data_IF_953036283426
#
_entry.id   IF_953036283426
#
_cell.length_a   1.000
_cell.length_b   1.000
_cell.length_c   1.000
_cell.angle_alpha   90.00
_cell.angle_beta   90.00
_cell.angle_gamma   90.00
#
_symmetry.space_group_name_H-M   'P 1'
#
loop_
_entity.id
_entity.type
_entity.pdbx_description
1 polymer ?
#
# COMPACT_ATOMS: atom_id res chain seq x y z
N UNK A 1 44.59 -31.78 24.38
CA UNK A 1 44.38 -30.30 23.93
C UNK A 1 44.51 -30.64 22.60
N UNK A 2 45.24 -31.24 21.73
CA UNK A 2 45.57 -30.91 20.26
C UNK A 2 43.95 -31.18 19.55
N UNK A 3 43.39 -32.04 20.11
CA UNK A 3 41.77 -32.07 19.60
C UNK A 3 40.84 -30.63 19.86
N UNK A 4 41.11 -29.89 20.74
CA UNK A 4 40.01 -28.58 21.23
C UNK A 4 40.90 -27.81 19.93
N UNK A 5 41.86 -27.96 19.84
CA UNK A 5 42.34 -26.69 18.76
C UNK A 5 42.08 -26.90 17.33
N UNK A 6 41.82 -28.80 16.88
CA UNK A 6 41.66 -28.76 15.23
C UNK A 6 39.80 -28.46 15.52
N UNK A 7 39.29 -28.96 16.27
CA UNK A 7 37.50 -28.57 16.64
C UNK A 7 37.63 -27.12 16.14
N UNK A 8 38.16 -26.18 17.26
CA UNK A 8 37.95 -24.91 17.73
C UNK A 8 38.48 -24.62 16.21
N UNK A 9 39.17 -24.82 15.15
CA UNK A 9 39.42 -24.15 13.59
C UNK A 9 38.47 -24.81 13.09
N UNK A 10 38.28 -26.19 12.47
CA UNK A 10 37.37 -26.23 12.06
C UNK A 10 35.74 -25.55 11.87
N UNK A 11 35.23 -25.44 13.14
CA UNK A 11 34.30 -24.59 13.45
C UNK A 11 34.60 -22.68 13.01
N UNK A 12 35.38 -22.58 13.29
CA UNK A 12 35.89 -21.28 12.71
C UNK A 12 35.87 -20.73 11.05
N UNK A 13 36.40 -21.85 10.62
CA UNK A 13 36.09 -21.79 9.08
C UNK A 13 35.10 -22.03 8.68
N UNK A 14 34.22 -23.09 9.35
CA UNK A 14 32.73 -23.40 8.91
C UNK A 14 31.92 -22.16 8.97
N UNK A 15 32.32 -21.17 9.85
CA UNK A 15 31.50 -20.18 10.06
C UNK A 15 31.50 -18.89 9.35
N UNK A 16 32.97 -18.91 8.74
CA UNK A 16 34.09 -17.84 8.18
C UNK A 16 33.60 -17.96 6.57
N UNK A 17 33.31 -19.60 5.85
CA UNK A 17 32.52 -19.93 4.55
C UNK A 17 31.33 -19.66 4.76
N UNK A 18 30.58 -19.93 6.08
CA UNK A 18 29.01 -19.26 5.65
C UNK A 18 28.89 -18.51 5.79
N UNK A 19 30.03 -17.32 6.80
CA UNK A 19 29.20 -15.46 6.63
C UNK A 19 29.72 -14.92 5.21
N UNK A 20 30.46 -15.53 4.30
CA UNK A 20 31.27 -15.13 3.38
C UNK A 20 30.10 -15.00 1.50
N UNK A 21 29.65 -16.45 1.95
CA UNK A 21 28.50 -16.54 0.65
C UNK A 21 27.07 -15.80 1.36
N UNK A 22 26.91 -16.06 2.32
CA UNK A 22 25.55 -14.93 3.08
C UNK A 22 25.72 -13.64 3.00
N UNK A 23 26.91 -13.07 3.13
CA UNK A 23 27.19 -11.79 2.97
C UNK A 23 26.97 -11.27 1.92
N UNK A 24 27.14 -12.14 0.82
CA UNK A 24 27.36 -11.35 -1.24
C UNK A 24 25.53 -11.52 -1.31
N UNK A 25 24.83 -12.43 -0.55
CA UNK A 25 23.39 -12.31 -1.09
C UNK A 25 22.74 -11.42 -0.24
N UNK A 26 22.75 -11.20 0.65
CA UNK A 26 22.00 -10.24 1.78
C UNK A 26 22.57 -8.74 0.73
N UNK A 27 24.18 -8.49 0.43
CA UNK A 27 24.45 -7.19 0.12
C UNK A 27 23.73 -6.88 -1.56
N UNK A 28 23.44 -8.28 -2.22
CA UNK A 28 22.59 -8.08 -3.61
C UNK A 28 21.58 -7.79 -3.40
N UNK A 29 20.55 -8.37 -2.28
CA UNK A 29 19.25 -8.39 -1.97
C UNK A 29 19.27 -6.28 -1.59
N UNK A 30 19.91 -6.13 -0.63
CA UNK A 30 19.92 -4.84 -0.24
C UNK A 30 20.17 -3.94 -1.28
N UNK A 31 21.00 -4.35 -2.37
CA UNK A 31 21.25 -3.32 -3.77
C UNK A 31 19.89 -3.32 -4.45
N UNK A 32 19.59 -4.71 -4.31
CA UNK A 32 18.42 -4.84 -5.65
C UNK A 32 17.24 -4.34 -5.06
N UNK A 33 17.32 -3.93 -3.82
CA UNK A 33 15.85 -2.93 -3.18
C UNK A 33 15.71 -1.65 -2.90
N UNK A 34 17.45 -0.93 -3.00
CA UNK A 34 17.47 0.20 -3.49
C UNK A 34 17.80 0.80 -2.06
N UNK A 35 18.38 0.07 -1.00
CA UNK A 35 18.74 0.26 -0.22
C UNK A 35 20.85 0.71 0.16
N UNK A 36 20.70 2.17 -0.29
CA UNK A 36 22.11 3.09 -0.70
C UNK A 36 22.61 3.41 0.49
N UNK A 37 22.05 3.93 1.81
CA UNK A 37 22.67 4.16 2.79
C UNK A 37 23.57 3.38 3.38
N UNK A 38 25.03 3.35 3.51
CA UNK A 38 26.38 2.62 3.59
C UNK A 38 26.07 2.66 5.28
N UNK A 39 25.49 3.94 6.02
CA UNK A 39 25.45 3.44 7.52
C UNK A 39 24.26 2.26 7.76
N UNK A 40 23.30 2.31 7.11
CA UNK A 40 22.33 1.35 7.67
C UNK A 40 22.66 -0.07 7.06
N UNK A 41 23.53 -0.30 6.10
CA UNK A 41 23.92 -1.61 5.13
C UNK A 41 25.08 -1.68 6.34
N UNK A 42 25.56 -1.33 7.12
CA UNK A 42 27.04 -1.41 7.85
C UNK A 42 25.90 -2.31 9.12
N UNK A 43 25.22 -1.47 9.88
CA UNK A 43 24.68 -1.57 10.70
C UNK A 43 23.91 -3.49 10.71
N UNK A 44 23.58 -3.79 9.42
CA UNK A 44 22.18 -4.74 9.30
C UNK A 44 23.62 -5.40 9.41
N UNK A 45 24.68 -5.88 8.77
CA UNK A 45 25.67 -6.53 8.44
C UNK A 45 26.39 -6.90 9.21
N UNK A 46 26.51 -6.02 10.54
CA UNK A 46 26.71 -6.06 12.09
C UNK A 46 26.15 -7.04 12.55
N UNK A 47 24.71 -6.62 12.52
CA UNK A 47 24.12 -7.70 13.52
C UNK A 47 23.72 -9.12 12.35
N UNK A 48 24.00 -9.01 11.38
CA UNK A 48 23.89 -10.42 10.32
C UNK A 48 25.21 -11.38 11.02
N UNK A 49 25.90 -10.69 11.24
CA UNK A 49 27.46 -11.15 11.90
C UNK A 49 27.01 -11.73 13.03
N UNK A 50 26.55 -11.60 13.86
CA UNK A 50 25.90 -11.78 15.47
C UNK A 50 25.13 -12.91 15.18
N UNK A 51 24.08 -12.66 14.20
CA UNK A 51 22.93 -14.00 13.92
C UNK A 51 23.73 -15.10 13.68
N UNK A 52 24.72 -15.15 12.96
CA UNK A 52 25.59 -16.42 12.32
C UNK A 52 26.76 -16.90 13.23
N UNK A 53 27.51 -15.98 14.21
CA UNK A 53 27.89 -16.48 15.23
C UNK A 53 26.80 -16.76 16.14
N UNK A 54 25.91 -17.01 16.64
CA UNK A 54 25.26 -17.56 17.44
C UNK A 54 24.27 -19.14 17.11
N UNK A 55 25.02 -19.10 15.74
CA UNK A 55 24.10 -20.22 15.15
C UNK A 55 22.87 -20.41 14.99
N UNK A 56 21.85 -19.11 15.14
CA UNK A 56 20.45 -19.43 14.90
C UNK A 56 20.46 -19.60 13.47
N UNK A 57 19.52 -19.97 13.10
CA UNK A 57 18.66 -20.28 11.71
C UNK A 57 18.90 -19.11 10.98
N UNK A 58 19.53 -18.62 10.00
CA UNK A 58 19.48 -17.92 8.54
C UNK A 58 19.31 -18.37 7.91
N UNK A 59 17.55 -17.77 7.12
CA UNK A 59 17.14 -18.31 6.16
C UNK A 59 17.69 -17.52 4.48
N UNK A 60 18.15 -18.94 4.00
CA UNK A 60 18.99 -17.58 3.01
C UNK A 60 17.69 -17.18 2.03
N UNK A 61 16.70 -17.79 1.33
CA UNK A 61 15.60 -17.38 0.72
C UNK A 61 14.74 -16.19 1.29
N UNK A 62 14.96 -15.91 2.68
CA UNK A 62 14.10 -15.11 3.25
C UNK A 62 15.11 -14.25 3.87
N UNK A 63 15.57 -13.01 2.96
CA UNK A 63 16.25 -11.69 3.72
C UNK A 63 15.72 -11.44 4.34
N UNK A 64 14.43 -11.04 4.43
CA UNK A 64 13.73 -10.03 5.27
C UNK A 64 13.53 -10.21 6.90
N UNK A 65 13.58 -12.06 7.08
CA UNK A 65 13.50 -12.92 8.33
C UNK A 65 14.55 -12.79 9.12
N UNK A 66 15.96 -12.40 8.26
CA UNK A 66 17.31 -12.35 9.09
C UNK A 66 17.54 -10.97 9.28
N UNK A 67 16.66 -9.75 8.96
CA UNK A 67 16.77 -8.32 9.17
C UNK A 67 16.71 -8.01 10.69
N UNK A 68 17.89 -7.04 11.30
CA UNK A 68 17.07 -7.15 12.93
C UNK A 68 15.83 -6.61 12.77
N UNK A 69 15.14 -6.74 14.07
CA UNK A 69 14.29 -6.31 14.16
C UNK A 69 13.45 -4.54 14.46
N UNK A 70 14.75 -4.56 14.94
CA UNK A 70 14.47 -2.94 14.91
C UNK A 70 14.72 -2.08 13.21
N UNK A 71 14.95 -2.82 12.39
CA UNK A 71 15.19 -2.57 11.37
C UNK A 71 14.26 -3.11 9.79
N UNK A 72 13.74 -4.24 10.64
CA UNK A 72 13.18 -5.15 9.70
C UNK A 72 11.62 -3.92 9.09
N UNK A 73 10.81 -3.70 9.81
CA UNK A 73 9.83 -2.27 9.71
C UNK A 73 10.30 -1.31 8.57
N UNK A 74 11.21 -0.80 8.75
CA UNK A 74 11.63 0.64 7.94
C UNK A 74 12.35 0.04 6.45
N UNK A 75 12.81 -0.89 6.76
CA UNK A 75 13.44 -1.81 5.42
C UNK A 75 12.09 -2.21 4.68
N UNK A 76 11.41 -2.80 5.15
CA UNK A 76 10.17 -3.51 4.69
C UNK A 76 9.58 -2.17 3.93
N UNK A 77 9.00 -0.85 4.92
CA UNK A 77 8.26 0.04 4.35
C UNK A 77 8.71 0.64 2.91
N UNK A 78 9.79 0.32 2.86
CA UNK A 78 11.11 1.09 2.08
C UNK A 78 10.94 0.42 0.93
N UNK A 79 11.20 -1.28 0.92
CA UNK A 79 10.86 -2.07 -0.27
C UNK A 79 9.41 -2.05 -0.96
N UNK A 80 8.44 -2.01 -0.22
CA UNK A 80 7.39 -1.98 -0.35
C UNK A 80 6.66 -0.28 -1.27
N UNK A 81 7.17 0.57 -0.55
CA UNK A 81 7.36 1.57 -1.34
C UNK A 81 7.11 1.55 -2.70
N UNK A 82 7.98 1.12 -3.39
CA UNK A 82 8.92 1.01 -5.18
C UNK A 82 7.77 0.23 -5.15
N UNK A 83 7.32 -0.87 -4.75
CA UNK A 83 6.32 -1.68 -5.35
C UNK A 83 4.79 -1.08 -5.65
N UNK A 84 4.66 -0.38 -4.39
CA UNK A 84 2.89 0.03 -4.54
C UNK A 84 2.93 1.09 -4.96
N UNK A 85 3.80 2.20 -5.52
CA UNK A 85 3.95 3.19 -6.39
C UNK A 85 3.50 2.77 -7.95
N UNK A 86 4.09 1.10 -8.05
CA UNK A 86 3.82 0.88 -9.42
C UNK A 86 2.47 0.43 -10.04
N UNK A 87 1.64 0.41 -9.18
CA UNK A 87 0.37 -0.05 -8.79
C UNK A 87 -0.72 1.53 -8.96
N UNK A 88 -1.31 1.48 -10.28
CA UNK A 88 -2.01 3.42 -10.69
C UNK A 88 -2.88 3.58 -9.45
N UNK A 89 -3.73 2.74 -8.32
CA UNK A 89 -4.98 2.68 -7.77
C UNK A 89 -3.98 3.00 -6.33
N UNK A 90 -3.00 2.40 -6.13
CA UNK A 90 -1.96 2.50 -4.74
C UNK A 90 -0.92 3.64 -4.67
N UNK A 91 -0.69 3.76 -6.44
CA UNK A 91 0.20 5.26 -5.77
C UNK A 91 -0.47 6.31 -5.45
N UNK A 92 -1.79 6.87 -6.38
CA UNK A 92 -2.57 7.52 -5.61
C UNK A 92 -2.38 7.71 -3.88
N UNK A 93 -2.26 6.83 -3.56
CA UNK A 93 -2.67 7.07 -1.49
C UNK A 93 -1.42 7.76 -1.35
N UNK A 94 -0.29 7.45 -1.93
CA UNK A 94 0.86 7.92 -1.22
C UNK A 94 0.84 9.35 -1.03
N UNK A 95 -0.36 10.49 -0.83
CA UNK A 95 -0.37 11.69 -0.83
C UNK A 95 -0.91 11.52 0.68
N UNK A 96 -1.31 10.71 1.60
CA UNK A 96 -1.68 10.23 2.42
C UNK A 96 -0.62 9.46 3.57
N UNK A 97 0.09 9.82 4.14
CA UNK A 97 1.47 8.85 5.01
C UNK A 97 0.87 8.60 5.92
N UNK A 98 -0.55 8.31 6.41
CA UNK A 98 -0.83 7.48 7.85
C UNK A 98 -1.56 6.21 6.45
N UNK A 99 -2.54 6.68 5.65
CA UNK A 99 -2.80 5.38 4.94
C UNK A 99 -1.35 4.79 4.12
N UNK A 100 -0.72 5.33 4.01
CA UNK A 100 0.13 4.63 3.41
C UNK A 100 1.13 4.19 4.21
N UNK A 101 1.29 4.51 5.33
CA UNK A 101 2.08 3.71 6.70
C UNK A 101 1.30 2.36 6.83
N UNK A 102 -0.22 2.39 6.82
CA UNK A 102 -0.95 1.37 7.37
C UNK A 102 -0.62 0.00 6.18
N UNK A 103 -0.92 0.47 4.61
CA UNK A 103 -1.19 -0.08 3.67
C UNK A 103 0.72 -1.35 3.32
N UNK A 104 1.54 -0.36 3.72
CA UNK A 104 2.89 -0.80 3.90
C UNK A 104 2.78 -1.87 5.29
N UNK A 105 2.23 -1.44 5.94
CA UNK A 105 2.44 -2.50 7.42
C UNK A 105 1.44 -3.52 7.57
N UNK A 106 0.81 -3.60 6.53
CA UNK A 106 -0.28 -4.39 6.07
C UNK A 106 0.36 -6.02 5.08
N UNK A 107 1.40 -5.41 4.48
CA UNK A 107 1.72 -6.52 3.42
C UNK A 107 2.58 -7.39 4.19
N UNK A 108 2.86 -8.74 3.60
CA UNK A 108 3.47 -9.80 4.04
C UNK A 108 4.33 -10.52 3.09
N UNK A 109 5.74 -10.15 3.31
CA UNK A 109 6.33 -11.45 2.31
C UNK A 109 5.80 -12.54 2.47
N UNK A 110 5.59 -13.41 1.36
CA UNK A 110 5.32 -14.35 0.90
C UNK A 110 6.90 -15.26 -0.06
N UNK A 111 7.33 -16.48 0.87
CA UNK A 111 8.68 -16.41 -0.97
C UNK A 111 7.83 -18.17 -1.15
N UNK A 112 8.16 -18.20 -2.14
CA UNK A 112 7.66 -19.51 -3.06
C UNK A 112 8.83 -19.42 -4.13
N UNK A 113 8.83 -21.11 -4.19
CA UNK A 113 9.80 -22.14 -4.64
C UNK A 113 9.01 -21.85 -6.22
N UNK A 114 10.05 -22.44 -7.09
CA UNK A 114 10.01 -22.55 -8.41
C UNK A 114 8.71 -23.84 -8.57
N UNK A 115 8.02 -23.60 -9.66
CA UNK A 115 7.01 -24.16 -10.04
C UNK A 115 6.08 -24.49 -9.12
N UNK A 116 5.74 -24.15 -8.23
CA UNK A 116 4.86 -23.57 -7.64
C UNK A 116 3.38 -23.09 -8.24
N UNK A 117 2.06 -23.36 -8.27
CA UNK A 117 0.89 -22.42 -8.58
C UNK A 117 0.87 -21.51 -7.36
N UNK A 118 0.68 -20.58 -7.73
CA UNK A 118 -0.08 -19.48 -6.84
C UNK A 118 -1.64 -19.34 -6.71
N UNK A 119 -2.12 -19.13 -7.97
CA UNK A 119 -3.84 -19.09 -8.01
C UNK A 119 -3.67 -20.11 -9.35
N UNK A 120 -5.04 -20.78 -9.79
CA UNK A 120 -5.30 -21.09 -10.83
C UNK A 120 -6.57 -20.34 -10.99
N UNK A 121 -6.62 -20.33 -12.32
CA UNK A 121 -8.36 -19.79 -12.75
C UNK A 121 -9.45 -20.17 -12.12
N UNK A 122 -10.36 -19.25 -11.67
CA UNK A 122 -11.61 -19.89 -11.42
C UNK A 122 -11.21 -19.67 -9.50
N UNK A 123 -10.04 -19.44 -9.21
CA UNK A 123 -10.10 -20.00 -7.73
C UNK A 123 -10.61 -18.23 -6.76
N UNK A 124 -10.85 -18.33 -5.97
CA UNK A 124 -11.15 -17.00 -5.24
C UNK A 124 -10.12 -16.06 -5.05
N UNK A 125 -9.82 -14.82 -5.38
CA UNK A 125 -8.30 -14.14 -4.79
C UNK A 125 -8.84 -13.53 -3.56
N UNK A 126 -7.55 -14.34 -2.46
CA UNK A 126 -7.86 -14.06 -1.09
C UNK A 126 -6.36 -12.67 -1.33
N UNK A 127 -5.60 -12.18 -2.32
CA UNK A 127 -4.55 -11.37 -1.74
C UNK A 127 -4.10 -10.92 -3.03
N UNK A 128 -3.81 -9.78 -3.14
CA UNK A 128 -2.91 -9.15 -4.03
C UNK A 128 -1.42 -9.09 -3.79
N UNK A 129 -0.91 -9.66 -4.90
CA UNK A 129 0.59 -10.11 -4.54
C UNK A 129 1.24 -9.21 -5.75
N UNK A 130 2.21 -8.75 -4.98
CA UNK A 130 3.32 -7.75 -5.56
C UNK A 130 4.95 -7.99 -5.81
N UNK A 131 5.46 -8.43 -6.96
CA UNK A 131 6.53 -9.27 -7.31
C UNK A 131 7.55 -8.50 -6.85
N UNK A 132 8.82 -8.77 -5.90
CA UNK A 132 10.01 -8.50 -5.43
C UNK A 132 11.09 -9.02 -6.29
N UNK A 133 11.12 -10.17 -6.13
CA UNK A 133 11.99 -11.02 -7.05
C UNK A 133 11.84 -12.38 -7.24
N UNK A 134 12.03 -13.23 -8.53
CA UNK A 134 11.74 -14.15 -9.38
C UNK A 134 11.01 -13.81 -10.80
N UNK A 135 10.32 -14.60 -11.28
CA UNK A 135 9.72 -14.73 -12.64
C UNK A 135 8.40 -15.33 -12.26
N UNK A 136 7.33 -14.62 -12.12
CA UNK A 136 5.79 -15.62 -12.62
C UNK A 136 4.91 -15.53 -13.62
N UNK A 137 4.91 -16.90 -14.53
CA UNK A 137 4.63 -16.87 -15.55
C UNK A 137 2.43 -16.50 -14.90
N UNK A 138 1.96 -16.34 -15.88
CA UNK A 138 0.55 -16.38 -16.11
C UNK A 138 0.03 -16.90 -17.48
N UNK A 139 -1.07 -17.96 -17.38
CA UNK A 139 -1.65 -18.82 -18.15
C UNK A 139 -3.22 -18.34 -18.21
N UNK A 140 -3.92 -18.19 -19.23
CA UNK A 140 -5.76 -18.16 -19.20
C UNK A 140 -5.57 -19.18 -20.55
N UNK A 141 -7.09 -20.26 -20.28
CA UNK A 141 -7.33 -20.53 -21.26
C UNK A 141 -8.36 -19.93 -22.62
N UNK A 142 -8.69 -18.50 -22.17
CA UNK A 142 -9.12 -18.02 -23.14
C UNK A 142 -8.44 -16.74 -24.18
N UNK A 143 -7.01 -16.65 -23.65
CA UNK A 143 -6.20 -15.64 -24.52
C UNK A 143 -5.19 -15.95 -25.61
N UNK A 144 -5.26 -15.81 -26.77
CA UNK A 144 -4.66 -15.51 -28.25
C UNK A 144 -3.27 -15.17 -27.70
N UNK A 145 -3.30 -14.40 -27.00
CA UNK A 145 -1.97 -13.50 -26.43
C UNK A 145 -0.76 -14.25 -26.01
N UNK A 146 -0.83 -15.54 -25.71
CA UNK A 146 0.45 -16.25 -25.36
C UNK A 146 0.57 -16.22 -23.77
N UNK A 147 1.58 -17.04 -23.13
CA UNK A 147 2.20 -16.83 -21.84
C UNK A 147 3.18 -15.64 -21.59
N UNK A 148 2.63 -14.94 -20.72
CA UNK A 148 3.35 -13.41 -20.15
C UNK A 148 3.87 -13.57 -18.51
N UNK A 149 4.88 -13.02 -18.62
CA UNK A 149 5.32 -13.41 -17.00
C UNK A 149 4.90 -11.80 -16.32
N UNK A 150 5.05 -11.91 -15.50
CA UNK A 150 5.02 -11.24 -14.07
C UNK A 150 6.91 -11.32 -13.39
N UNK A 151 7.24 -10.07 -13.81
CA UNK A 151 9.04 -9.94 -12.82
C UNK A 151 8.49 -8.90 -12.00
N UNK A 152 9.73 -8.88 -11.30
CA UNK A 152 10.04 -7.38 -10.06
C UNK A 152 9.20 -6.17 -10.49
N UNK A 153 8.55 -5.67 -9.69
CA UNK A 153 7.92 -4.57 -9.94
C UNK A 153 6.37 -4.49 -10.52
N UNK A 154 5.83 -5.72 -10.57
CA UNK A 154 4.71 -6.15 -11.92
C UNK A 154 3.93 -6.39 -10.38
N UNK A 155 2.67 -6.03 -10.69
CA UNK A 155 1.45 -7.05 -9.69
C UNK A 155 0.57 -7.65 -10.10
N UNK A 156 -0.35 -8.53 -9.07
CA UNK A 156 -1.55 -8.97 -9.35
C UNK A 156 -2.92 -8.83 -8.68
N UNK A 157 -3.92 -9.11 -8.90
CA UNK A 157 -5.05 -9.11 -8.21
C UNK A 157 -5.37 -7.60 -7.53
N UNK A 158 -5.67 -6.54 -9.24
CA UNK A 158 -5.95 -5.56 -8.61
C UNK A 158 -7.20 -5.43 -8.50
N UNK A 159 -8.23 -6.66 -8.81
CA UNK A 159 -9.45 -6.48 -8.95
C UNK A 159 -10.21 -6.56 -7.30
N UNK A 160 -9.37 -7.07 -6.56
CA UNK A 160 -9.55 -7.19 -5.31
C UNK A 160 -9.71 -5.48 -4.68
N UNK A 161 -8.92 -4.32 -5.06
CA UNK A 161 -8.94 -2.83 -4.48
C UNK A 161 -10.75 -2.61 -5.46
N UNK A 162 -10.71 -2.89 -6.24
CA UNK A 162 -12.17 -2.25 -7.25
C UNK A 162 -13.18 -3.29 -6.28
N UNK A 163 -13.22 -4.42 -5.99
CA UNK A 163 -14.11 -5.04 -5.09
C UNK A 163 -14.40 -4.41 -3.88
N UNK A 164 -13.53 -4.13 -2.91
CA UNK A 164 -13.41 -3.46 -2.03
C UNK A 164 -14.33 -1.61 -1.92
N UNK A 165 -13.03 -1.23 -2.96
CA UNK A 165 -13.81 0.32 -3.03
C UNK A 165 -15.16 0.54 -3.63
N UNK A 166 -15.54 -0.66 -4.31
CA UNK A 166 -17.16 -0.13 -4.79
C UNK A 166 -18.23 0.07 -3.83
N UNK A 167 -19.61 1.17 -4.44
CA UNK A 167 -20.10 1.86 -4.00
C UNK A 167 -20.92 0.95 -2.79
N UNK A 168 -21.46 1.56 -1.92
CA UNK A 168 -22.27 0.29 -0.82
C UNK A 168 -23.85 0.50 -1.10
N UNK A 169 -24.20 1.61 -2.27
CA UNK A 169 -25.31 1.76 -2.36
C UNK A 169 -25.98 1.28 -3.58
N UNK A 170 -25.15 0.47 -4.32
CA UNK A 170 -25.76 -0.60 -5.43
C UNK A 170 -25.44 -2.20 -4.67
N UNK A 171 -26.18 -2.49 -4.09
CA UNK A 171 -26.04 -3.91 -3.24
C UNK A 171 -24.56 -4.63 -2.39
N UNK A 172 -24.19 -3.54 -1.85
CA UNK A 172 -22.93 -3.71 -1.51
C UNK A 172 -21.54 -3.99 -2.47
N UNK A 173 -20.49 -4.65 -1.72
CA UNK A 173 -19.63 -5.62 -2.77
C UNK A 173 -20.86 -6.87 -2.49
N UNK A 174 -20.45 -7.50 -4.26
CA UNK A 174 -21.40 -8.34 -4.03
C UNK A 174 -20.68 -9.51 -2.89
N UNK A 175 -21.07 -10.38 -2.04
CA UNK A 175 -21.02 -10.96 -0.98
C UNK A 175 -19.93 -11.91 -1.40
N UNK A 176 -19.39 -12.33 -2.82
CA UNK A 176 -18.63 -12.99 -3.38
C UNK A 176 -17.20 -12.15 -3.28
N UNK A 177 -16.37 -12.45 -3.19
CA UNK A 177 -14.92 -12.34 -3.38
C UNK A 177 -14.87 -12.77 -5.16
N UNK A 178 -13.95 -11.85 -5.95
CA UNK A 178 -13.56 -11.93 -7.26
C UNK A 178 -13.15 -13.28 -7.20
N UNK A 179 -13.10 -14.16 -8.45
CA UNK A 179 -12.76 -14.95 -9.13
C UNK A 179 -11.61 -14.68 -9.85
N UNK A 180 -10.10 -15.18 -9.74
CA UNK A 180 -9.01 -14.79 -10.76
C UNK A 180 -9.64 -15.90 -12.09
N UNK A 181 -9.17 -14.58 -12.85
CA UNK A 181 -9.35 -14.83 -14.28
C UNK A 181 -8.27 -16.05 -14.97
N UNK A 182 -7.11 -15.98 -14.52
CA UNK A 182 -5.73 -16.65 -14.89
C UNK A 182 -5.57 -17.71 -13.99
N UNK A 183 -4.21 -18.49 -14.14
CA UNK A 183 -3.44 -19.20 -13.92
C UNK A 183 -2.54 -18.55 -13.46
N UNK A 184 -1.51 -18.26 -12.33
CA UNK A 184 -0.31 -17.96 -11.96
C UNK A 184 0.54 -19.25 -11.32
N UNK A 185 1.89 -19.58 -11.92
CA UNK A 185 2.80 -20.33 -11.88
C UNK A 185 4.41 -19.60 -11.80
N UNK A 186 5.22 -20.35 -10.71
CA UNK A 186 6.18 -19.69 -10.21
C UNK A 186 7.13 -19.99 -11.55
N UNK A 187 8.24 -19.59 -12.31
CA UNK A 187 8.85 -20.16 -13.18
C UNK A 187 10.80 -20.12 -12.40
N UNK A 188 10.48 -19.40 -11.45
CA UNK A 188 12.01 -19.17 -10.15
C UNK A 188 11.53 -19.51 -9.24
N UNK A 189 12.31 -19.38 -8.71
CA UNK A 189 11.94 -19.05 -6.52
C UNK A 189 11.51 -17.49 -6.51
N UNK A 190 10.60 -17.17 -5.89
CA UNK A 190 9.72 -15.81 -5.82
C UNK A 190 9.86 -15.22 -4.66
N UNK A 191 9.68 -13.94 -4.55
CA UNK A 191 9.59 -13.22 -3.06
C UNK A 191 8.28 -12.55 -3.81
N UNK A 192 7.27 -12.63 -2.90
CA UNK A 192 6.07 -11.39 -3.26
C UNK A 192 5.76 -10.99 -2.63
N UNK A 193 4.94 -10.15 -1.91
CA UNK A 193 4.60 -9.09 -0.69
C UNK A 193 3.16 -9.41 -1.38
N UNK A 194 2.21 -9.89 -0.22
CA UNK A 194 0.98 -10.06 -0.19
C UNK A 194 0.05 -9.16 0.81
N UNK A 195 -1.00 -8.58 0.37
CA UNK A 195 -1.94 -8.03 0.51
C UNK A 195 -3.19 -8.77 0.58
N UNK A 196 -3.46 -9.11 1.68
CA UNK A 196 -4.94 -10.06 2.63
C UNK A 196 -6.02 -9.00 2.37
N UNK A 197 -7.26 -10.02 1.63
CA UNK A 197 -8.54 -9.46 2.05
C UNK A 197 -9.24 -8.67 2.93
N UNK A 198 -8.45 -9.72 4.06
CA UNK A 198 -9.05 -9.26 5.57
C UNK A 198 -8.07 -7.47 5.80
N UNK A 199 -7.18 -7.83 5.26
CA UNK A 199 -5.96 -6.60 5.88
C UNK A 199 -6.66 -5.26 4.73
N UNK A 200 -7.13 -5.63 3.60
CA UNK A 200 -7.51 -5.17 2.69
C UNK A 200 -8.87 -4.27 2.73
N UNK A 201 -9.47 -5.28 4.11
CA UNK A 201 -10.92 -4.63 4.87
C UNK A 201 -10.95 -4.00 5.76
N UNK A 202 -9.85 -4.18 6.34
CA UNK A 202 -9.30 -3.72 7.55
C UNK A 202 -9.00 -2.19 7.66
N UNK A 203 -7.94 -2.09 6.37
CA UNK A 203 -7.48 -0.78 6.35
C UNK A 203 -8.54 0.22 5.71
N UNK A 204 -9.87 -0.70 4.59
CA UNK A 204 -11.45 0.83 4.44
C UNK A 204 -12.09 0.52 5.55
N UNK A 205 -12.18 -0.35 6.31
CA UNK A 205 -13.26 -0.77 7.26
C UNK A 205 -12.80 -0.01 8.80
N UNK A 206 -11.51 1.18 8.42
CA UNK A 206 -11.19 2.22 9.53
C UNK A 206 -12.28 3.53 9.65
N UNK A 207 -12.26 4.76 10.06
CA UNK A 207 -13.12 5.87 10.36
C UNK A 207 -13.52 6.12 9.05
N UNK A 208 -14.89 6.46 8.76
CA UNK A 208 -15.77 6.57 7.69
C UNK A 208 -15.46 7.65 6.93
N UNK A 209 -14.34 8.57 7.34
CA UNK A 209 -13.83 9.26 6.74
C UNK A 209 -12.55 9.00 5.96
N UNK A 210 -12.17 8.05 6.66
CA UNK A 210 -10.83 7.86 5.66
C UNK A 210 -11.26 6.91 4.64
N UNK A 211 -11.72 6.08 4.48
CA UNK A 211 -12.57 5.72 3.31
C UNK A 211 -13.19 6.90 2.73
N UNK A 212 -13.99 8.03 2.89
CA UNK A 212 -14.47 8.75 1.86
C UNK A 212 -13.13 9.40 1.28
N UNK A 213 -12.17 10.10 1.83
CA UNK A 213 -10.94 10.31 1.52
C UNK A 213 -9.58 9.35 1.04
N UNK A 214 -10.28 7.79 1.05
CA UNK A 214 -9.12 7.10 0.69
C UNK A 214 -10.17 6.56 -1.14
N UNK A 215 -11.64 6.69 -1.37
CA UNK A 215 -12.06 6.73 -2.36
C UNK A 215 -11.61 7.91 -3.37
N UNK A 216 -11.92 9.10 -2.83
CA UNK A 216 -11.60 10.63 -3.57
C UNK A 216 -10.26 10.47 -4.05
N UNK A 217 -9.28 9.65 -3.12
CA UNK A 217 -7.60 10.15 -3.65
C UNK A 217 -7.67 9.16 -4.58
N UNK A 218 -8.14 7.77 -4.89
CA UNK A 218 -7.97 6.50 -6.11
C UNK A 218 -8.96 6.82 -7.22
N UNK A 219 -9.89 7.85 -7.10
CA UNK A 219 -10.45 7.99 -7.70
C UNK A 219 -12.40 7.36 -7.81
N UNK A 220 -12.60 7.01 -6.97
CA UNK A 220 -14.06 5.83 -7.14
C UNK A 220 -14.69 6.78 -6.30
N UNK A 221 -15.43 7.84 -6.79
CA UNK A 221 -16.78 8.56 -6.91
C UNK A 221 -17.97 7.91 -6.42
N UNK A 222 -18.90 7.76 -5.28
CA UNK A 222 -19.35 7.30 -4.76
C UNK A 222 -21.10 8.39 -5.97
N UNK A 223 -22.27 7.81 -6.74
CA UNK A 223 -23.00 8.68 -7.25
C UNK A 223 -24.02 9.61 -5.97
N UNK A 224 -23.65 8.95 -5.27
CA UNK A 224 -24.22 10.06 -3.90
C UNK A 224 -23.32 11.19 -3.48
N UNK A 225 -21.91 10.59 -3.84
CA UNK A 225 -20.86 11.50 -2.71
C UNK A 225 -20.86 13.13 -4.11
N UNK A 226 -21.35 12.77 -5.71
CA UNK A 226 -21.40 13.69 -6.44
C UNK A 226 -22.44 14.85 -6.14
N UNK A 227 -23.65 14.04 -5.83
CA UNK A 227 -24.86 14.83 -5.46
C UNK A 227 -24.49 15.57 -4.18
N UNK A 228 -24.37 14.92 -3.22
CA UNK A 228 -23.55 15.99 -1.94
C UNK A 228 -22.47 17.13 -2.19
N UNK A 229 -21.66 16.87 -3.10
CA UNK A 229 -20.52 17.86 -3.35
C UNK A 229 -20.84 18.82 -4.49
N UNK A 230 -22.47 18.24 -5.39
CA UNK A 230 -23.23 19.64 -5.91
C UNK A 230 -24.02 20.38 -5.04
N UNK A 231 -24.43 19.77 -4.10
CA UNK A 231 -25.38 20.48 -3.58
C UNK A 231 -24.67 21.84 -2.48
N UNK A 232 -23.54 20.92 -1.75
CA UNK A 232 -22.64 21.63 -1.09
C UNK A 232 -21.92 23.04 -1.36
N UNK A 233 -21.90 22.60 -2.94
CA UNK A 233 -21.73 23.86 -3.78
C UNK A 233 -22.64 24.72 -3.93
N UNK A 234 -23.78 24.49 -4.47
CA UNK A 234 -25.11 25.41 -4.32
C UNK A 234 -25.16 25.72 -3.05
N UNK A 235 -25.25 25.50 -2.08
CA UNK A 235 -25.46 26.31 -0.74
C UNK A 235 -23.84 27.21 -0.74
N UNK A 236 -22.59 26.90 -1.05
CA UNK A 236 -21.74 27.69 -0.42
C UNK A 236 -22.03 28.83 -1.62
N UNK A 237 -22.39 28.28 -3.15
CA UNK A 237 -22.82 29.94 -3.88
C UNK A 237 -24.00 30.54 -3.96
N UNK A 238 -24.98 30.49 -2.89
CA UNK A 238 -26.01 30.62 -2.47
C UNK A 238 -25.31 31.57 -1.46
N UNK A 239 -24.63 30.75 -0.42
CA UNK A 239 -23.99 31.96 0.71
C UNK A 239 -23.40 32.90 0.55
N UNK A 240 -22.69 32.64 -0.77
CA UNK A 240 -21.58 33.83 -1.02
C UNK A 240 -22.11 35.06 -2.03
N UNK A 241 -23.77 34.26 -2.37
CA UNK A 241 -24.38 35.57 -3.47
C UNK A 241 -24.88 36.20 -2.04
N UNK A 242 -25.39 36.21 -1.15
CA UNK A 242 -26.11 36.36 0.18
C UNK A 242 -25.51 37.65 0.40
N UNK A 243 -24.19 37.06 0.82
CA UNK A 243 -23.16 37.67 1.71
C UNK A 243 -22.69 38.67 0.66
N UNK A 244 -22.44 38.66 -0.53
CA UNK A 244 -22.53 39.80 -2.15
C UNK A 244 -23.57 40.42 -1.75
N UNK A 245 -24.67 39.95 -1.78
CA UNK A 245 -25.97 41.10 -1.44
C UNK A 245 -25.89 42.05 -0.19
N UNK A 246 -25.86 41.40 0.95
CA UNK A 246 -25.93 42.33 2.20
C UNK A 246 -24.51 43.45 2.38
N UNK A 247 -23.42 42.83 1.19
CA UNK A 247 -22.12 43.91 1.21
C UNK A 247 -22.05 44.93 0.39
N UNK A 248 -23.61 44.85 -1.11
CA UNK A 248 -23.62 45.95 -1.39
C UNK A 248 -24.04 47.21 -0.70
N UNK A 249 -22.92 48.34 -0.76
CA UNK A 249 -24.16 49.91 0.05
C UNK A 249 -24.99 50.11 -0.53
N UNK A 250 -25.97 49.67 -1.72
CA UNK A 250 -26.87 50.53 -2.23
C UNK A 250 -27.84 49.84 -1.11
N UNK A 251 -28.01 48.83 -0.17
CA UNK A 251 -29.16 47.83 0.31
C UNK A 251 -29.21 48.88 1.89
N UNK A 252 -27.89 49.43 2.17
CA UNK A 252 -27.75 49.77 3.47
C UNK A 252 -28.38 51.56 3.40
N UNK A 253 -28.26 52.01 2.58
CA UNK A 253 -29.39 53.53 2.26
C UNK A 253 -30.60 53.06 2.21
N UNK A 254 -30.88 51.83 1.63
CA UNK A 254 -32.94 51.59 1.38
C UNK A 254 -33.17 51.31 3.17
N UNK A 255 -32.67 50.57 3.83
CA UNK A 255 -32.83 50.42 5.64
C UNK A 255 -32.58 51.78 6.38
N UNK A 256 -31.57 52.28 6.11
CA UNK A 256 -31.66 53.92 6.57
C UNK A 256 -32.58 54.92 5.93
N UNK A 257 -32.91 54.91 4.84
CA UNK A 257 -34.58 55.59 4.04
C UNK A 257 -35.60 55.36 5.34
N UNK A 258 -35.78 53.77 5.10
CA UNK A 258 -36.62 53.21 5.59
C UNK A 258 -36.77 53.49 7.51
N UNK A 259 -36.05 54.04 8.26
CA UNK A 259 -35.59 54.45 9.44
C UNK A 259 -35.79 55.62 9.88
N UNK A 260 -35.68 56.42 8.85
CA UNK A 260 -35.60 57.89 8.63
C UNK A 260 -37.48 58.21 8.51
N UNK A 261 -38.15 57.61 7.50
CA UNK A 261 -39.22 57.68 7.48
C UNK A 261 -40.48 57.44 9.09
N UNK A 262 -39.96 56.56 9.69
CA UNK A 262 -40.53 56.55 10.71
C UNK A 262 -40.39 57.16 11.65
N UNK A 263 -39.39 58.39 11.88
CA UNK A 263 -38.58 59.44 12.71
C UNK A 263 -39.71 60.52 12.64
N UNK A 264 -39.97 61.13 11.21
CA UNK A 264 -41.15 61.99 10.96
C UNK A 264 -42.31 62.02 11.27
N UNK A 265 -42.69 61.36 11.73
CA UNK A 265 -44.75 60.32 11.63
C UNK A 265 -44.82 61.10 13.29
N UNK A 266 -43.83 60.91 14.35
CA UNK A 266 -43.77 61.35 15.21
C UNK A 266 -43.71 62.93 15.86
N UNK A 267 -43.68 63.68 15.06
CA UNK A 267 -43.95 65.32 15.49
C UNK A 267 -44.91 66.21 14.94
N UNK A 268 -46.27 65.25 14.78
CA UNK A 268 -47.64 66.61 14.83
C UNK A 268 -48.69 65.20 15.37
N UNK A 269 -48.54 66.24 16.65
CA UNK A 269 -49.81 65.76 17.43
C UNK A 269 -49.52 66.92 18.46
#
# INVERSE_FOLDING_TARGET
MQTYMQLATETLEKITRKLKYKRLDIQLWLSNNGIKDKGLQEEIMCSIRDIIKRKEDFDEHRPLLNLPQKHKRDIKRLVCKSLLENVPTLGKASKDKYLWSLICDSLKPVYLIENTYIIRQGEVLDAMLFINQGTVCTFSTNDENGIRCLNKGDFFGEELLNWVLAPLASSGPSEQIPLSKITLKCKTKVEVFSLWVDDLKNIVSGNHLRIKKFRRIIGCTDAKDELEDLAAKSLQAAFAAFHRHMADPKQKTRTSLARKATKCAMCFS
#
